data_IF_119980948361
#
_entry.id   IF_119980948361
#
_cell.length_a   1.000
_cell.length_b   1.000
_cell.length_c   1.000
_cell.angle_alpha   90.00
_cell.angle_beta   90.00
_cell.angle_gamma   90.00
#
_symmetry.space_group_name_H-M   'P 1'
#
loop_
_entity.id
_entity.type
_entity.pdbx_description
1 polymer ?
#
# COMPACT_ATOMS: atom_id res chain seq x y z
N UNK A 1 12.10 -9.11 31.06
CA UNK A 1 11.29 -10.10 31.14
C UNK A 1 12.23 -11.58 32.01
N UNK A 2 11.10 -12.47 32.77
CA UNK A 2 11.99 -13.94 33.07
C UNK A 2 12.53 -14.70 32.08
N UNK A 3 13.75 -15.34 32.19
CA UNK A 3 14.06 -15.97 31.30
C UNK A 3 13.42 -17.11 31.29
N UNK A 4 12.27 -17.78 31.81
CA UNK A 4 11.26 -18.99 32.09
C UNK A 4 9.77 -18.67 31.65
N UNK A 5 9.75 -17.50 31.19
CA UNK A 5 8.42 -17.25 30.47
C UNK A 5 7.44 -16.58 31.36
N UNK A 6 6.52 -17.13 30.83
CA UNK A 6 4.75 -16.89 31.75
C UNK A 6 4.49 -18.39 32.22
N UNK A 7 4.88 -18.56 33.77
CA UNK A 7 4.24 -19.44 34.97
C UNK A 7 2.79 -19.53 34.61
N UNK A 8 1.73 -18.16 34.47
CA UNK A 8 0.33 -18.43 34.27
C UNK A 8 -0.02 -19.47 33.05
N UNK A 9 0.50 -19.13 32.19
CA UNK A 9 0.25 -19.23 30.63
C UNK A 9 0.68 -20.89 30.93
N UNK A 10 2.13 -21.56 31.00
CA UNK A 10 2.81 -22.57 31.07
C UNK A 10 1.66 -23.40 32.04
N UNK A 11 0.94 -23.04 33.16
CA UNK A 11 -0.17 -23.89 33.95
C UNK A 11 -0.95 -24.03 33.09
N UNK A 12 -1.57 -23.14 32.69
CA UNK A 12 -3.01 -23.10 31.66
C UNK A 12 -2.70 -24.62 29.94
N UNK A 13 -1.33 -24.13 30.05
CA UNK A 13 -1.54 -25.13 29.18
C UNK A 13 -0.95 -26.58 29.57
N UNK A 14 -0.85 -26.81 30.45
CA UNK A 14 -0.44 -28.27 31.47
C UNK A 14 -2.01 -28.56 31.37
N UNK A 15 -2.89 -27.55 32.22
CA UNK A 15 -3.89 -27.90 32.73
C UNK A 15 -4.97 -27.95 31.19
N UNK A 16 -4.93 -27.33 30.41
CA UNK A 16 -6.31 -27.22 29.26
C UNK A 16 -5.65 -27.36 27.93
N UNK A 17 -4.26 -27.31 27.57
CA UNK A 17 -3.68 -27.48 26.22
C UNK A 17 -3.58 -26.27 25.54
N UNK A 18 -3.09 -26.24 24.44
CA UNK A 18 -3.19 -25.28 23.72
C UNK A 18 -4.82 -25.16 22.31
N UNK A 19 -5.33 -25.80 22.71
CA UNK A 19 -6.62 -25.84 21.88
C UNK A 19 -7.91 -24.79 21.96
N UNK A 20 -8.06 -24.32 23.11
CA UNK A 20 -8.76 -22.93 22.97
C UNK A 20 -7.94 -22.04 22.13
N UNK A 21 -6.41 -21.91 22.35
CA UNK A 21 -5.55 -20.58 21.84
C UNK A 21 -6.05 -21.08 20.23
N UNK A 22 -5.71 -22.01 19.91
CA UNK A 22 -5.79 -22.91 18.54
C UNK A 22 -7.12 -22.29 17.31
N UNK A 23 -8.24 -22.58 18.05
CA UNK A 23 -9.63 -22.07 18.21
C UNK A 23 -9.92 -20.63 18.35
N UNK A 24 -9.75 -20.34 18.72
CA UNK A 24 -9.56 -18.90 18.92
C UNK A 24 -9.07 -17.49 17.66
N UNK A 25 -7.63 -18.13 17.61
CA UNK A 25 -7.02 -17.84 16.63
C UNK A 25 -7.32 -17.99 15.03
N UNK A 26 -7.63 -19.58 15.01
CA UNK A 26 -8.26 -19.74 13.70
C UNK A 26 -9.90 -19.06 13.34
N UNK A 27 -10.34 -18.88 14.22
CA UNK A 27 -12.36 -18.63 13.98
C UNK A 27 -12.08 -16.92 14.07
N UNK A 28 -11.42 -16.34 15.07
CA UNK A 28 -11.30 -14.83 15.52
C UNK A 28 -10.67 -13.94 15.27
N UNK A 29 -9.41 -14.53 14.98
CA UNK A 29 -8.02 -13.35 14.56
C UNK A 29 -7.44 -13.69 12.59
N UNK A 30 -7.39 -14.95 13.06
CA UNK A 30 -6.92 -15.24 11.40
C UNK A 30 -7.87 -15.92 10.31
N UNK A 31 -9.25 -16.04 10.89
CA UNK A 31 -10.09 -16.63 10.08
C UNK A 31 -10.31 -17.57 8.96
N UNK A 32 -9.48 -18.23 8.88
CA UNK A 32 -8.98 -19.79 7.98
C UNK A 32 -10.06 -20.10 7.15
N UNK A 33 -11.04 -20.12 7.49
CA UNK A 33 -12.25 -20.23 6.37
C UNK A 33 -13.58 -19.51 6.34
N UNK A 34 -14.04 -19.81 5.21
CA UNK A 34 -15.67 -19.19 4.89
C UNK A 34 -15.75 -18.71 6.11
N UNK A 35 -16.08 -20.30 7.19
CA UNK A 35 -17.43 -20.04 8.37
C UNK A 35 -16.86 -19.14 9.42
N UNK A 36 -15.55 -19.57 9.51
CA UNK A 36 -14.65 -18.45 10.81
C UNK A 36 -15.54 -16.66 10.34
N UNK A 37 -14.99 -16.49 8.85
CA UNK A 37 -15.01 -15.10 8.59
C UNK A 37 -16.48 -14.82 8.75
N UNK A 38 -17.72 -15.84 8.38
CA UNK A 38 -19.31 -15.12 8.67
C UNK A 38 -18.83 -15.15 10.62
N UNK A 39 -18.47 -16.13 11.81
CA UNK A 39 -18.47 -16.37 12.76
C UNK A 39 -17.95 -14.61 13.21
N UNK A 40 -16.35 -14.50 12.92
CA UNK A 40 -15.98 -13.27 13.20
C UNK A 40 -16.47 -12.20 12.80
N UNK A 41 -17.83 -11.72 11.42
CA UNK A 41 -18.06 -10.84 11.25
C UNK A 41 -19.15 -10.19 12.45
N UNK A 42 -20.04 -11.70 12.71
CA UNK A 42 -21.54 -11.50 13.29
C UNK A 42 -21.16 -11.11 15.16
N UNK A 43 -20.04 -12.29 15.58
CA UNK A 43 -19.59 -12.73 16.94
C UNK A 43 -18.63 -11.75 17.47
N UNK A 44 -17.60 -11.08 16.89
CA UNK A 44 -16.59 -10.28 17.34
C UNK A 44 -17.23 -9.16 17.77
N UNK A 45 -18.24 -8.51 18.85
CA UNK A 45 -18.34 -7.81 19.69
C UNK A 45 -18.55 -7.79 21.34
N UNK A 46 -17.95 -6.88 21.89
CA UNK A 46 -18.20 -7.12 23.35
C UNK A 46 -19.45 -7.64 23.70
N UNK A 47 -19.47 -8.91 24.91
CA UNK A 47 -20.61 -9.00 25.82
C UNK A 47 -21.14 -8.07 26.72
N UNK A 48 -20.68 -7.46 26.74
CA UNK A 48 -21.12 -6.05 27.78
C UNK A 48 -21.59 -4.92 27.08
N UNK A 49 -21.20 -4.51 26.31
CA UNK A 49 -21.18 -3.04 25.82
C UNK A 49 -21.66 -3.45 24.48
N UNK A 50 -21.66 -4.15 23.66
CA UNK A 50 -21.87 -4.66 22.34
C UNK A 50 -21.33 -4.17 21.59
N UNK A 51 -19.38 -2.94 21.54
CA UNK A 51 -19.06 -2.88 20.92
C UNK A 51 -18.17 -3.57 19.72
N UNK A 52 -17.80 -2.98 18.93
CA UNK A 52 -17.05 -3.60 17.92
C UNK A 52 -15.66 -3.07 17.47
N UNK A 53 -15.68 -1.94 17.70
CA UNK A 53 -14.25 -0.95 17.28
C UNK A 53 -12.96 -0.65 18.59
N UNK A 54 -13.57 -1.42 19.87
CA UNK A 54 -12.56 -0.98 20.78
C UNK A 54 -11.87 -2.30 20.79
N UNK A 55 -10.40 -2.47 20.92
CA UNK A 55 -9.33 -3.62 21.36
C UNK A 55 -10.23 -4.94 21.89
N UNK A 56 -10.34 -5.51 21.86
CA UNK A 56 -11.12 -7.07 22.39
C UNK A 56 -11.06 -8.14 22.14
N UNK A 57 -10.97 -8.59 23.50
CA UNK A 57 -9.48 -9.40 24.06
C UNK A 57 -10.48 -10.17 23.92
N UNK A 58 -10.49 -12.10 24.05
CA UNK A 58 -11.19 -13.25 24.15
C UNK A 58 -10.58 -14.37 25.80
N UNK A 59 -11.43 -14.41 26.32
CA UNK A 59 -10.82 -15.07 27.15
C UNK A 59 -10.44 -16.35 27.29
N UNK A 60 -9.21 -16.68 26.97
CA UNK A 60 -8.38 -18.65 26.93
C UNK A 60 -9.41 -19.44 27.57
N UNK A 61 -10.00 -19.15 28.95
CA UNK A 61 -10.66 -20.14 29.24
C UNK A 61 -12.34 -20.14 29.13
N UNK A 62 -13.00 -19.11 28.69
CA UNK A 62 -14.42 -19.28 28.27
C UNK A 62 -14.98 -18.86 26.92
N UNK A 63 -13.45 -18.00 26.32
CA UNK A 63 -14.37 -17.81 25.04
C UNK A 63 -15.79 -16.19 25.19
N UNK A 64 -15.08 -15.80 26.72
CA UNK A 64 -15.59 -14.02 26.83
C UNK A 64 -15.30 -13.17 25.91
N UNK A 65 -16.01 -12.53 24.99
CA UNK A 65 -15.33 -11.22 24.22
C UNK A 65 -15.49 -10.30 25.16
N UNK A 66 -14.17 -9.42 25.25
CA UNK A 66 -14.78 -7.97 26.78
C UNK A 66 -13.33 -6.80 25.42
N UNK A 67 -13.97 -5.65 25.78
CA UNK A 67 -13.12 -4.79 25.39
C UNK A 67 -12.36 -4.32 26.11
N UNK A 68 -10.54 -4.17 26.06
CA UNK A 68 -10.32 -2.92 26.94
C UNK A 68 -10.13 -1.91 26.98
N UNK A 69 -10.78 -1.21 26.34
CA UNK A 69 -10.50 0.32 26.68
C UNK A 69 -11.23 0.33 27.73
N UNK A 70 -13.23 -0.09 28.06
CA UNK A 70 -13.69 0.11 29.31
C UNK A 70 -13.40 -0.29 30.28
N UNK A 71 -12.18 -1.58 30.12
CA UNK A 71 -12.22 -2.54 31.30
C UNK A 71 -12.81 -4.10 30.92
N UNK A 72 -13.67 -4.15 30.26
CA UNK A 72 -14.32 -5.23 31.10
C UNK A 72 -14.17 -6.59 30.65
N UNK A 73 -12.74 -6.98 29.90
CA UNK A 73 -11.81 -7.83 29.42
C UNK A 73 -11.44 -7.93 31.22
N UNK A 74 -10.58 -6.82 31.92
CA UNK A 74 -10.14 -6.93 33.16
C UNK A 74 -11.25 -7.27 34.54
N UNK A 75 -12.33 -6.34 34.07
CA UNK A 75 -13.58 -7.03 34.56
C UNK A 75 -13.83 -8.53 34.82
N UNK A 76 -14.18 -9.19 33.79
CA UNK A 76 -13.86 -10.74 33.42
C UNK A 76 -12.95 -11.13 33.94
N UNK A 77 -12.33 -10.78 33.93
CA UNK A 77 -10.45 -11.61 34.83
C UNK A 77 -10.53 -11.67 36.18
N UNK A 78 -11.08 -10.54 37.29
CA UNK A 78 -11.06 -10.46 38.28
C UNK A 78 -12.55 -11.42 39.06
N UNK A 79 -13.46 -11.09 38.39
CA UNK A 79 -14.88 -11.76 38.84
C UNK A 79 -14.97 -13.01 38.75
N UNK A 80 -14.15 -13.61 37.45
CA UNK A 80 -14.19 -15.26 37.06
C UNK A 80 -12.60 -16.03 37.57
N UNK A 81 -11.94 -15.07 37.72
CA UNK A 81 -10.47 -15.11 37.88
C UNK A 81 -10.15 -15.99 36.98
N UNK A 82 -9.96 -15.60 35.36
CA UNK A 82 -9.50 -15.53 34.35
C UNK A 82 -8.72 -15.05 33.81
N UNK A 83 -7.55 -15.43 34.00
CA UNK A 83 -6.25 -14.22 34.05
C UNK A 83 -5.35 -14.35 32.11
N UNK A 84 -6.01 -15.02 31.44
CA UNK A 84 -5.47 -15.04 30.29
C UNK A 84 -6.50 -14.42 29.37
N UNK A 85 -6.01 -13.87 28.35
CA UNK A 85 -6.95 -13.48 27.20
C UNK A 85 -6.05 -13.47 25.85
N UNK A 86 -6.77 -13.43 24.95
CA UNK A 86 -5.78 -13.70 23.46
C UNK A 86 -6.99 -11.81 23.12
N UNK A 87 -5.87 -10.82 21.92
CA UNK A 87 -6.33 -10.14 21.39
C UNK A 87 -6.22 -10.30 20.19
N UNK A 88 -7.78 -10.30 19.81
CA UNK A 88 -8.49 -10.48 18.55
C UNK A 88 -7.47 -9.77 17.65
N UNK A 89 -6.96 -8.15 17.69
CA UNK A 89 -6.22 -8.15 16.50
C UNK A 89 -5.12 -8.41 15.69
N UNK A 90 -4.43 -8.78 17.07
CA UNK A 90 -2.54 -9.20 16.52
C UNK A 90 -2.77 -11.19 16.75
N UNK A 91 -3.66 -11.63 17.86
CA UNK A 91 -3.17 -12.86 18.27
C UNK A 91 -2.30 -12.93 19.49
N UNK A 92 -1.99 -11.78 20.08
CA UNK A 92 -1.04 -12.10 21.22
C UNK A 92 -1.86 -12.15 22.85
N UNK A 93 -1.23 -13.08 23.58
CA UNK A 93 -1.50 -13.50 24.50
C UNK A 93 -1.54 -12.49 25.91
N UNK A 94 -2.47 -11.80 26.43
CA UNK A 94 -2.40 -11.08 27.36
C UNK A 94 -2.66 -11.59 28.90
N UNK A 95 -1.30 -11.52 29.90
CA UNK A 95 -1.64 -12.09 31.19
C UNK A 95 -1.66 -10.48 32.11
N UNK A 96 -3.04 -10.79 32.49
CA UNK A 96 -3.38 -10.22 33.56
C UNK A 96 -2.70 -10.06 35.26
N UNK A 97 -1.88 -11.56 35.40
CA UNK A 97 -1.52 -11.39 36.66
C UNK A 97 0.13 -10.67 36.41
N UNK A 98 0.88 -11.10 35.10
CA UNK A 98 1.71 -10.83 34.38
C UNK A 98 2.12 -9.00 34.35
N UNK A 99 0.40 -8.72 34.23
CA UNK A 99 0.32 -7.25 33.36
C UNK A 99 1.19 -7.02 31.91
N UNK A 100 1.26 -8.20 31.38
CA UNK A 100 2.17 -7.89 29.79
C UNK A 100 1.06 -8.66 29.29
N UNK A 101 1.82 -8.61 27.76
CA UNK A 101 1.95 -9.95 26.48
C UNK A 101 2.99 -10.84 26.90
N UNK A 102 2.65 -11.88 26.68
CA UNK A 102 3.26 -13.51 26.88
C UNK A 102 3.46 -13.82 25.43
N UNK A 103 4.80 -14.14 25.19
CA UNK A 103 5.36 -14.52 23.86
C UNK A 103 5.53 -16.11 24.30
N UNK A 104 5.12 -16.81 23.49
CA UNK A 104 5.46 -18.63 23.89
C UNK A 104 5.81 -19.29 22.28
N UNK A 105 6.75 -19.49 22.33
CA UNK A 105 7.32 -20.16 21.10
C UNK A 105 6.23 -21.46 20.37
N UNK A 106 5.85 -22.41 20.88
CA UNK A 106 4.51 -23.38 20.30
C UNK A 106 3.47 -22.34 19.95
N UNK A 107 2.64 -21.75 20.91
CA UNK A 107 1.68 -20.65 20.61
C UNK A 107 1.96 -19.75 19.21
N UNK A 108 3.08 -19.27 19.21
CA UNK A 108 3.42 -18.79 17.65
C UNK A 108 3.74 -19.02 16.99
N UNK A 109 4.42 -20.02 16.81
CA UNK A 109 4.12 -21.45 15.92
C UNK A 109 2.85 -21.95 15.35
N UNK A 110 1.61 -21.91 16.15
CA UNK A 110 0.17 -22.33 15.71
C UNK A 110 -0.23 -20.76 14.81
N UNK A 111 0.06 -19.63 15.57
CA UNK A 111 -0.41 -18.48 15.16
C UNK A 111 0.28 -18.21 13.64
N UNK A 112 1.42 -18.87 13.30
CA UNK A 112 1.90 -18.49 11.80
C UNK A 112 1.57 -19.47 10.68
N UNK A 113 1.09 -20.78 11.81
CA UNK A 113 0.31 -21.80 10.60
C UNK A 113 -1.17 -21.69 10.10
N UNK A 114 -1.38 -20.95 11.17
CA UNK A 114 -3.12 -20.75 10.66
C UNK A 114 -2.95 -19.23 9.99
N UNK A 115 -2.18 -18.01 10.01
CA UNK A 115 -2.33 -17.04 8.74
C UNK A 115 -1.77 -17.54 7.81
N UNK A 116 -0.81 -18.50 7.58
CA UNK A 116 -0.51 -19.58 6.45
C UNK A 116 -2.11 -20.38 5.75
N UNK A 117 -2.48 -20.30 6.31
CA UNK A 117 -3.72 -21.55 6.31
C UNK A 117 -4.40 -20.39 5.67
N UNK A 118 -4.92 -19.36 6.19
CA UNK A 118 -5.75 -18.15 5.94
C UNK A 118 -5.56 -17.60 4.37
N UNK A 119 -3.99 -17.23 4.49
CA UNK A 119 -3.65 -15.98 2.81
C UNK A 119 -3.89 -17.65 1.88
N UNK A 120 -3.78 -19.04 2.43
CA UNK A 120 -3.90 -20.07 1.10
C UNK A 120 -5.54 -20.14 1.21
N UNK A 121 -6.42 -20.04 1.68
CA UNK A 121 -8.17 -19.86 1.79
C UNK A 121 -8.01 -18.55 0.91
N UNK A 122 -7.37 -17.68 0.63
CA UNK A 122 -8.08 -16.42 0.30
C UNK A 122 -7.05 -15.77 -1.55
N UNK A 123 -6.67 -17.36 -1.27
CA UNK A 123 -5.45 -16.78 -2.63
C UNK A 123 -4.28 -15.80 -2.88
N UNK A 124 -4.52 -15.52 -1.52
CA UNK A 124 -3.13 -14.69 -1.51
C UNK A 124 -2.23 -15.62 -1.17
N UNK A 125 -0.62 -14.55 -1.78
CA UNK A 125 0.44 -15.59 -1.25
C UNK A 125 0.86 -15.58 -0.01
N UNK A 126 1.71 -16.24 0.35
CA UNK A 126 2.68 -16.34 2.07
C UNK A 126 2.34 -15.07 2.45
N UNK A 127 1.53 -14.34 3.59
CA UNK A 127 1.72 -13.92 4.35
C UNK A 127 3.71 -13.57 4.80
N UNK A 128 4.28 -12.40 4.92
CA UNK A 128 5.37 -12.32 5.62
C UNK A 128 5.68 -13.40 6.54
N UNK A 129 6.33 -13.64 6.19
CA UNK A 129 7.72 -14.31 7.72
C UNK A 129 8.24 -13.58 8.09
N UNK A 130 8.59 -13.50 9.41
CA UNK A 130 9.89 -13.07 9.87
C UNK A 130 10.76 -14.37 9.48
N UNK A 131 11.65 -13.98 9.11
CA UNK A 131 12.68 -14.92 9.41
C UNK A 131 13.19 -15.37 10.93
N UNK A 132 13.20 -16.89 10.82
CA UNK A 132 13.96 -16.94 12.30
C UNK A 132 15.26 -18.48 11.72
N UNK A 133 15.90 -17.47 12.08
CA UNK A 133 17.51 -18.53 11.58
C UNK A 133 17.27 -19.96 12.25
N UNK A 134 17.21 -21.15 11.47
CA UNK A 134 17.75 -22.03 12.14
C UNK A 134 19.03 -22.13 13.35
N UNK A 135 19.72 -23.18 14.01
CA UNK A 135 20.76 -22.97 14.37
C UNK A 135 21.96 -23.54 13.59
N UNK A 136 21.63 -23.93 12.48
CA UNK A 136 22.74 -24.16 11.16
C UNK A 136 23.23 -22.76 10.73
N UNK A 137 22.23 -22.14 10.42
CA UNK A 137 22.23 -20.61 9.72
C UNK A 137 22.46 -19.48 10.77
N UNK A 138 22.29 -19.89 11.99
CA UNK A 138 22.67 -18.75 13.13
C UNK A 138 24.37 -19.04 13.59
N UNK A 139 24.86 -20.44 13.17
CA UNK A 139 26.14 -20.61 13.46
C UNK A 139 27.08 -20.38 11.98
N UNK A 140 26.50 -20.48 10.42
CA UNK A 140 27.04 -19.64 9.59
C UNK A 140 26.74 -18.37 9.62
N UNK A 141 26.28 -17.39 9.61
CA UNK A 141 26.13 -16.42 10.18
C UNK A 141 26.93 -15.66 11.05
N UNK A 142 27.23 -16.47 12.16
CA UNK A 142 28.19 -16.29 13.46
C UNK A 142 29.67 -16.34 12.40
N UNK A 143 29.70 -17.01 11.73
CA UNK A 143 31.15 -17.57 10.55
C UNK A 143 31.66 -16.28 9.63
N UNK A 144 30.55 -16.13 9.29
CA UNK A 144 30.38 -15.09 7.56
C UNK A 144 31.15 -13.68 8.33
N UNK A 145 32.35 -13.31 7.88
CA UNK A 145 33.21 -12.08 8.44
C UNK A 145 32.47 -10.78 7.79
N UNK A 146 31.32 -10.54 7.27
CA UNK A 146 30.66 -9.32 6.66
C UNK A 146 29.37 -9.50 7.50
N UNK A 147 29.37 -10.26 8.28
CA UNK A 147 28.24 -10.35 9.66
C UNK A 147 28.06 -9.01 10.11
N UNK A 148 26.73 -8.40 10.03
CA UNK A 148 26.55 -7.18 10.25
C UNK A 148 26.03 -7.06 12.03
N UNK A 149 26.41 -6.39 12.74
CA UNK A 149 25.82 -6.38 14.27
C UNK A 149 25.06 -5.07 13.61
N UNK A 150 23.65 -5.50 13.88
CA UNK A 150 22.38 -4.13 14.04
C UNK A 150 22.76 -3.71 15.73
N UNK A 151 22.78 -2.52 15.83
CA UNK A 151 22.57 -1.93 17.34
C UNK A 151 21.85 -1.10 17.45
N UNK A 152 21.54 -0.68 18.27
CA UNK A 152 20.50 0.25 18.82
C UNK A 152 20.05 1.54 17.94
N UNK A 153 21.71 2.06 17.80
CA UNK A 153 22.01 3.67 17.04
C UNK A 153 22.13 3.31 15.35
N UNK A 154 21.79 1.71 14.82
CA UNK A 154 22.00 2.07 13.23
C UNK A 154 21.62 2.45 12.59
N UNK A 155 21.63 3.46 11.86
CA UNK A 155 20.99 4.09 10.60
C UNK A 155 21.12 3.26 9.68
N UNK A 156 20.84 2.35 8.77
CA UNK A 156 21.19 1.53 8.03
C UNK A 156 20.33 1.43 6.89
N UNK A 157 20.48 1.37 5.70
CA UNK A 157 19.86 2.23 4.68
C UNK A 157 20.10 3.38 4.62
N UNK A 158 20.39 4.35 5.34
CA UNK A 158 20.41 5.64 5.20
C UNK A 158 22.02 6.12 4.84
N UNK A 159 21.94 6.51 3.52
CA UNK A 159 23.18 6.71 2.82
C UNK A 159 22.86 7.80 1.82
N UNK A 160 23.73 8.89 1.97
CA UNK A 160 23.74 9.94 0.74
C UNK A 160 23.99 9.65 -0.69
N UNK A 161 23.57 10.50 -1.89
CA UNK A 161 23.95 10.39 -3.14
C UNK A 161 24.73 11.70 -3.59
N UNK A 162 25.74 11.31 -4.25
CA UNK A 162 26.45 12.24 -4.83
C UNK A 162 25.95 13.08 -6.28
N UNK A 163 25.75 14.59 -6.22
CA UNK A 163 25.05 14.74 -7.24
C UNK A 163 26.56 14.82 -8.60
N UNK A 164 26.20 14.29 -9.72
CA UNK A 164 27.09 14.21 -11.18
C UNK A 164 26.98 15.62 -12.05
N UNK A 165 26.51 16.61 -11.09
CA UNK A 165 26.30 18.09 -12.14
C UNK A 165 24.75 18.20 -11.72
N UNK A 166 23.41 17.25 -12.78
CA UNK A 166 22.16 18.24 -12.77
C UNK A 166 21.30 16.67 -12.26
N UNK A 167 21.68 15.89 -11.34
CA UNK A 167 20.93 14.53 -11.43
C UNK A 167 20.76 14.55 -10.04
N UNK A 168 20.24 15.52 -9.74
CA UNK A 168 19.02 15.68 -8.22
C UNK A 168 17.67 14.97 -8.15
N UNK A 169 17.19 15.24 -9.54
CA UNK A 169 15.96 14.55 -9.84
C UNK A 169 16.09 13.26 -9.61
N UNK A 170 16.93 12.40 -10.16
CA UNK A 170 17.15 11.22 -10.22
C UNK A 170 17.48 10.75 -8.59
N UNK A 171 18.29 11.22 -7.71
CA UNK A 171 18.67 11.08 -6.95
C UNK A 171 17.40 11.02 -5.85
N UNK A 172 16.64 12.25 -5.85
CA UNK A 172 15.03 12.29 -4.86
C UNK A 172 14.59 10.76 -5.06
N UNK A 173 14.17 10.46 -6.66
CA UNK A 173 13.34 9.03 -6.73
C UNK A 173 14.41 8.33 -6.30
N UNK A 174 16.06 7.76 -6.43
CA UNK A 174 16.17 6.48 -5.67
C UNK A 174 16.06 6.64 -4.57
N UNK A 175 15.90 7.53 -4.04
CA UNK A 175 15.82 7.39 -2.09
C UNK A 175 14.47 7.14 -2.15
N UNK A 176 13.22 7.79 -2.83
CA UNK A 176 12.26 7.25 -2.67
C UNK A 176 12.16 5.72 -2.75
N UNK A 177 12.24 5.16 -4.35
CA UNK A 177 12.24 3.88 -4.13
C UNK A 177 13.54 2.66 -3.04
N UNK A 178 14.24 3.24 -2.66
CA UNK A 178 15.03 2.50 -2.07
C UNK A 178 14.50 2.39 -0.23
N UNK A 179 13.66 3.49 -0.31
CA UNK A 179 13.00 3.45 1.33
C UNK A 179 11.26 2.87 1.11
N UNK A 180 11.54 2.07 -0.14
CA UNK A 180 10.01 1.36 -0.12
C UNK A 180 9.74 0.03 0.06
N UNK A 181 9.37 -0.34 1.10
CA UNK A 181 9.77 -1.57 2.13
C UNK A 181 10.11 -2.65 1.01
N UNK A 182 8.68 -2.47 0.35
CA UNK A 182 8.47 -4.21 -0.59
C UNK A 182 9.31 -4.11 -1.55
N UNK A 183 9.83 -2.62 -2.21
CA UNK A 183 10.83 -2.84 -3.16
C UNK A 183 11.99 -3.85 -1.95
N UNK A 184 12.11 -3.23 -1.46
CA UNK A 184 13.22 -3.54 -0.41
C UNK A 184 13.76 -5.06 -0.14
N UNK A 185 12.39 -5.35 0.79
CA UNK A 185 12.44 -6.99 0.44
C UNK A 185 11.99 -7.74 -0.64
N UNK A 186 11.74 -7.40 -1.81
CA UNK A 186 12.13 -8.02 -3.23
C UNK A 186 13.30 -7.98 -3.81
N UNK A 187 14.16 -6.73 -3.58
CA UNK A 187 15.53 -6.78 -4.17
C UNK A 187 16.76 -7.34 -3.22
N UNK A 188 16.42 -7.46 -2.24
CA UNK A 188 17.49 -7.86 -0.99
C UNK A 188 17.53 -9.31 -0.96
N UNK A 189 16.12 -9.78 -1.26
CA UNK A 189 15.60 -11.14 -1.78
C UNK A 189 16.61 -12.00 -2.84
N UNK A 190 17.26 -10.90 -3.22
CA UNK A 190 18.19 -11.09 -4.94
C UNK A 190 17.74 -12.62 -5.43
N UNK A 191 16.70 -12.71 -5.72
CA UNK A 191 15.71 -13.69 -6.51
C UNK A 191 15.39 -13.72 -7.87
N UNK A 192 16.43 -12.40 -8.29
CA UNK A 192 16.39 -11.99 -9.92
C UNK A 192 17.40 -12.94 -10.97
N UNK A 193 17.34 -13.78 -11.69
CA UNK A 193 18.50 -14.64 -12.19
C UNK A 193 18.85 -14.23 -13.58
N UNK A 194 19.77 -13.65 -13.98
CA UNK A 194 19.86 -12.73 -15.41
C UNK A 194 21.12 -13.35 -15.95
N UNK A 195 21.02 -13.72 -17.12
CA UNK A 195 22.37 -13.94 -18.11
C UNK A 195 23.20 -13.03 -18.30
N UNK A 196 22.65 -11.46 -18.31
CA UNK A 196 23.28 -10.38 -18.64
C UNK A 196 23.16 -9.39 -17.53
N UNK A 197 23.85 -9.51 -16.51
CA UNK A 197 23.69 -8.95 -15.08
C UNK A 197 24.55 -7.03 -15.73
N UNK A 198 25.51 -7.43 -16.25
CA UNK A 198 26.02 -5.62 -16.70
C UNK A 198 24.93 -4.69 -17.41
N UNK A 199 24.02 -5.09 -18.14
CA UNK A 199 23.26 -4.58 -18.82
C UNK A 199 21.86 -4.41 -18.18
N UNK A 200 21.35 -5.01 -16.70
CA UNK A 200 20.06 -5.39 -16.39
C UNK A 200 19.84 -4.41 -15.13
N UNK A 201 18.79 -3.42 -15.53
CA UNK A 201 18.50 -2.70 -14.53
C UNK A 201 17.66 -2.70 -13.03
N UNK A 202 17.58 -4.25 -13.09
CA UNK A 202 17.03 -5.15 -12.13
C UNK A 202 18.31 -5.74 -10.81
N UNK A 203 19.27 -5.86 -11.93
CA UNK A 203 20.64 -6.37 -11.37
C UNK A 203 20.76 -4.97 -10.47
N UNK A 204 21.08 -4.09 -11.40
CA UNK A 204 21.90 -2.72 -10.49
C UNK A 204 21.03 -2.24 -9.67
N UNK A 205 19.86 -2.41 -9.41
CA UNK A 205 19.65 -2.09 -8.21
C UNK A 205 19.42 -2.61 -7.37
N UNK A 206 19.40 -4.23 -7.64
CA UNK A 206 19.40 -4.96 -6.49
C UNK A 206 20.90 -4.54 -5.99
N UNK A 207 21.75 -4.74 -6.55
CA UNK A 207 23.43 -4.31 -6.19
C UNK A 207 22.86 -2.42 -5.08
N UNK A 208 22.08 -1.84 -5.65
CA UNK A 208 22.29 -0.60 -5.19
C UNK A 208 21.58 -0.82 -3.58
N UNK A 209 20.35 -1.39 -3.38
CA UNK A 209 19.63 -1.95 -2.37
C UNK A 209 20.99 -3.02 -1.46
N UNK A 210 21.78 -3.27 -2.17
CA UNK A 210 22.99 -4.18 -0.95
C UNK A 210 23.87 -3.00 -0.69
N UNK A 211 24.03 -2.22 -0.97
CA UNK A 211 25.01 -1.31 -1.44
C UNK A 211 24.47 -0.15 -0.38
N UNK A 212 23.60 0.19 0.09
CA UNK A 212 22.59 1.58 0.92
C UNK A 212 22.68 0.79 1.99
N UNK A 213 21.83 -0.87 1.96
CA UNK A 213 22.31 -1.48 3.25
C UNK A 213 23.14 -2.32 3.48
N UNK A 214 24.39 -1.91 3.26
CA UNK A 214 25.92 -2.16 3.38
C UNK A 214 26.34 -1.65 4.78
N UNK A 215 25.95 -1.34 5.48
CA UNK A 215 26.44 -0.78 6.71
C UNK A 215 26.98 0.68 6.16
N UNK A 216 27.83 0.60 5.01
CA UNK A 216 28.82 1.92 4.74
C UNK A 216 28.13 3.54 4.52
N UNK A 217 28.16 4.20 5.49
CA UNK A 217 27.55 5.72 4.99
C UNK A 217 28.07 6.90 4.54
N UNK A 218 29.62 6.72 3.37
CA UNK A 218 29.97 7.01 2.65
C UNK A 218 29.23 7.16 1.48
N UNK A 219 29.05 8.11 0.81
CA UNK A 219 27.64 8.77 0.03
C UNK A 219 28.12 8.25 -1.09
N UNK A 220 26.78 7.77 -2.07
CA UNK A 220 27.09 6.62 -3.44
C UNK A 220 27.41 7.27 -5.06
N UNK A 221 27.96 6.93 -5.76
CA UNK A 221 27.47 7.04 -7.02
C UNK A 221 26.93 6.77 -8.08
N UNK A 222 25.58 7.07 -8.75
CA UNK A 222 24.41 6.44 -9.55
C UNK A 222 25.23 6.35 -10.72
N UNK A 223 26.35 6.57 -11.12
CA UNK A 223 27.04 6.69 -12.88
C UNK A 223 26.28 5.61 -13.65
N UNK A 224 26.59 3.92 -13.12
CA UNK A 224 25.67 2.75 -13.25
C UNK A 224 24.10 2.99 -13.80
N UNK A 225 23.44 3.28 -12.91
CA UNK A 225 22.27 3.31 -13.13
C UNK A 225 21.83 4.74 -13.82
N UNK A 226 22.52 5.19 -14.07
CA UNK A 226 22.31 6.79 -15.23
C UNK A 226 22.51 6.37 -16.91
N UNK A 227 23.97 5.38 -16.67
CA UNK A 227 24.24 5.00 -17.86
C UNK A 227 22.85 3.96 -18.11
N UNK A 228 22.73 3.20 -17.72
CA UNK A 228 21.53 2.10 -18.04
C UNK A 228 20.33 2.73 -18.44
N UNK A 229 19.51 3.46 -17.40
CA UNK A 229 18.55 4.23 -17.92
C UNK A 229 18.45 5.34 -19.06
N UNK A 230 19.59 5.99 -19.38
CA UNK A 230 19.74 6.95 -20.80
C UNK A 230 19.92 6.02 -21.90
N UNK A 231 20.58 4.23 -21.75
CA UNK A 231 20.61 3.56 -22.80
C UNK A 231 19.12 2.98 -22.83
N UNK A 232 18.28 3.12 -21.85
CA UNK A 232 17.03 2.09 -22.69
C UNK A 232 15.88 3.40 -22.73
N UNK A 233 16.27 4.88 -22.01
CA UNK A 233 15.34 6.04 -22.35
C UNK A 233 16.13 6.80 -22.55
N UNK A 234 16.24 7.02 -23.61
CA UNK A 234 16.65 8.07 -24.91
C UNK A 234 16.87 9.43 -24.57
N UNK A 235 15.32 10.09 -24.30
CA UNK A 235 14.45 11.11 -23.83
C UNK A 235 15.61 11.41 -23.13
N UNK A 236 15.40 11.08 -21.96
CA UNK A 236 16.54 11.13 -20.56
C UNK A 236 17.73 11.56 -20.79
N UNK A 237 18.20 10.71 -21.79
CA UNK A 237 20.00 11.11 -21.42
C UNK A 237 20.44 12.85 -21.95
N UNK A 238 21.14 12.91 -20.87
CA UNK A 238 21.64 14.28 -21.14
C UNK A 238 22.01 15.15 -20.12
N UNK A 239 22.95 15.81 -20.28
CA UNK A 239 23.56 16.71 -19.37
C UNK A 239 22.35 17.57 -18.40
N UNK A 240 21.32 17.93 -18.85
CA UNK A 240 19.86 19.13 -18.23
C UNK A 240 19.30 18.59 -17.39
N UNK A 241 18.81 19.22 -16.53
CA UNK A 241 17.36 18.77 -15.40
C UNK A 241 16.71 18.33 -16.10
N UNK A 242 16.28 17.17 -15.60
CA UNK A 242 14.70 16.37 -16.21
C UNK A 242 13.55 16.47 -15.02
N UNK A 243 12.38 16.30 -15.42
CA UNK A 243 11.10 15.87 -14.48
C UNK A 243 11.74 14.82 -14.00
N UNK A 244 11.34 15.01 -12.35
CA UNK A 244 11.77 13.67 -11.27
C UNK A 244 10.19 12.47 -12.05
N UNK A 245 9.29 13.18 -12.28
CA UNK A 245 8.22 11.97 -12.51
C UNK A 245 8.39 11.74 -13.52
N UNK A 246 9.00 12.33 -14.99
CA UNK A 246 9.31 11.30 -15.74
C UNK A 246 10.30 10.45 -15.64
N UNK A 247 11.49 10.81 -15.22
CA UNK A 247 12.07 9.49 -14.88
C UNK A 247 11.92 8.81 -13.94
N UNK A 248 11.15 8.74 -13.07
CA UNK A 248 10.36 7.70 -12.01
C UNK A 248 9.65 6.98 -12.96
N UNK A 249 8.63 7.36 -14.11
CA UNK A 249 7.64 6.20 -14.82
C UNK A 249 8.63 5.78 -15.55
N UNK A 250 9.68 6.76 -16.01
CA UNK A 250 10.46 6.10 -16.94
C UNK A 250 11.56 4.76 -16.37
N UNK A 251 11.80 5.24 -15.14
CA UNK A 251 12.55 3.82 -14.25
C UNK A 251 12.04 2.55 -14.00
N UNK A 252 10.40 2.82 -12.97
CA UNK A 252 9.46 1.73 -13.25
C UNK A 252 9.02 0.82 -14.70
N UNK A 253 8.87 1.52 -15.61
CA UNK A 253 9.05 1.24 -17.38
C UNK A 253 9.98 -0.09 -17.38
N UNK A 254 11.30 0.31 -17.30
CA UNK A 254 12.33 -0.37 -17.70
C UNK A 254 12.81 -1.43 -16.18
N UNK A 255 12.16 -1.34 -15.37
CA UNK A 255 12.13 -2.30 -14.66
C UNK A 255 10.80 -3.17 -14.61
N UNK A 256 9.87 -2.66 -15.07
CA UNK A 256 8.73 -3.63 -15.85
C UNK A 256 9.41 -4.66 -16.77
N UNK A 257 9.78 -4.10 -17.81
CA UNK A 257 10.23 -4.77 -18.87
C UNK A 257 11.25 -5.93 -18.46
N UNK A 258 12.50 -5.46 -17.35
CA UNK A 258 13.52 -6.03 -17.28
C UNK A 258 13.41 -7.18 -16.04
N UNK A 259 11.71 -6.84 -15.33
CA UNK A 259 11.01 -7.74 -14.83
C UNK A 259 10.53 -9.00 -15.71
N UNK A 260 9.65 -9.15 -16.57
CA UNK A 260 9.08 -9.68 -17.57
C UNK A 260 10.15 -10.58 -18.24
N UNK A 261 11.16 -10.72 -18.44
CA UNK A 261 12.39 -11.54 -19.14
C UNK A 261 12.57 -12.42 -18.08
N UNK A 262 12.04 -12.39 -17.04
CA UNK A 262 12.29 -13.92 -15.99
C UNK A 262 11.08 -14.39 -16.37
N UNK A 263 11.25 -15.90 -16.98
CA UNK A 263 10.34 -16.64 -17.09
C UNK A 263 9.71 -17.92 -16.03
N UNK A 264 9.16 -16.68 -14.85
CA UNK A 264 8.42 -17.07 -14.07
C UNK A 264 7.05 -16.71 -13.87
N UNK A 265 6.05 -17.36 -14.64
CA UNK A 265 4.34 -17.96 -14.55
C UNK A 265 3.86 -17.26 -15.05
N UNK A 266 2.78 -17.85 -15.90
CA UNK A 266 1.44 -17.56 -16.46
C UNK A 266 0.78 -16.91 -17.04
N UNK A 267 0.70 -16.36 -18.26
CA UNK A 267 0.08 -15.76 -19.12
C UNK A 267 -1.26 -15.72 -19.50
N UNK A 268 -2.28 -15.00 -18.23
CA UNK A 268 -3.61 -15.21 -18.92
C UNK A 268 -4.09 -13.92 -19.02
N UNK A 269 -3.33 -12.58 -19.46
CA UNK A 269 -3.67 -11.61 -20.05
C UNK A 269 -2.40 -10.90 -20.60
N UNK A 270 -2.58 -9.66 -21.63
CA UNK A 270 -2.07 -9.21 -21.80
C UNK A 270 -1.45 -7.76 -21.47
N UNK A 271 -2.47 -7.67 -20.39
CA UNK A 271 -2.39 -6.71 -19.60
C UNK A 271 -2.06 -6.52 -17.84
N UNK A 272 -2.23 -7.73 -17.73
CA UNK A 272 -1.40 -8.19 -15.84
C UNK A 272 -0.30 -8.45 -16.18
N UNK A 273 0.73 -7.97 -16.19
CA UNK A 273 2.23 -8.63 -15.80
C UNK A 273 2.36 -9.37 -14.21
N UNK A 274 2.92 -9.70 -14.08
CA UNK A 274 2.96 -10.73 -12.42
C UNK A 274 4.40 -10.13 -12.01
N UNK A 275 5.24 -8.85 -12.39
CA UNK A 275 6.33 -8.53 -12.18
C UNK A 275 5.88 -7.83 -10.43
N UNK A 276 7.07 -7.43 -9.90
CA UNK A 276 7.09 -6.48 -8.74
C UNK A 276 6.41 -5.02 -8.52
N UNK A 277 6.93 -4.42 -10.00
CA UNK A 277 6.09 -3.46 -10.57
C UNK A 277 4.77 -3.01 -10.37
N UNK A 278 4.41 -4.08 -11.24
CA UNK A 278 2.84 -4.19 -11.23
C UNK A 278 2.00 -4.91 -10.35
N UNK A 279 2.93 -5.58 -9.46
CA UNK A 279 1.90 -5.37 -7.60
C UNK A 279 1.85 -4.76 -6.85
N UNK A 280 3.15 -4.09 -7.04
CA UNK A 280 2.89 -2.66 -6.04
C UNK A 280 2.35 -1.07 -6.58
N UNK A 281 2.63 -0.87 -7.52
CA UNK A 281 2.24 0.34 -8.18
C UNK A 281 0.87 0.53 -9.34
N UNK A 282 0.49 -0.93 -9.83
CA UNK A 282 -0.93 -0.82 -10.52
C UNK A 282 -1.88 -0.47 -9.56
N UNK A 283 -2.53 0.31 -10.01
CA UNK A 283 -4.12 0.49 -9.80
C UNK A 283 -4.88 0.48 -10.86
N UNK A 284 -6.14 0.55 -11.24
CA UNK A 284 -7.15 0.11 -11.73
C UNK A 284 -8.32 1.41 -11.79
N UNK A 285 -7.91 2.65 -12.72
CA UNK A 285 -8.42 3.54 -13.48
C UNK A 285 -10.39 3.39 -13.99
N UNK A 286 -10.92 4.05 -13.52
CA UNK A 286 -12.57 3.57 -14.07
C UNK A 286 -12.96 5.15 -14.87
N UNK A 287 -12.58 5.06 -16.06
CA UNK A 287 -13.66 6.04 -16.67
C UNK A 287 -14.84 5.66 -17.33
N UNK A 288 -15.67 6.18 -17.13
CA UNK A 288 -17.64 6.04 -17.28
C UNK A 288 -17.56 7.22 -18.45
N UNK A 289 -18.32 7.01 -19.15
CA UNK A 289 -18.63 7.91 -20.06
C UNK A 289 -20.07 7.69 -20.39
N UNK A 290 -20.90 9.12 -20.22
CA UNK A 290 -22.19 8.67 -19.83
C UNK A 290 -22.60 9.77 -21.17
N UNK A 291 -23.50 8.93 -21.95
CA UNK A 291 -24.54 10.08 -23.48
C UNK A 291 -25.33 10.49 -22.81
N UNK A 292 -25.69 11.96 -23.04
CA UNK A 292 -26.21 12.92 -22.63
C UNK A 292 -27.52 12.55 -23.26
N UNK A 293 -28.01 12.15 -25.15
CA UNK A 293 -29.28 11.78 -24.75
C UNK A 293 -29.72 10.63 -24.81
N UNK A 294 -29.06 9.57 -24.17
CA UNK A 294 -29.75 7.92 -23.86
C UNK A 294 -29.53 7.30 -22.66
N UNK A 295 -28.47 8.36 -21.76
CA UNK A 295 -28.08 8.08 -20.82
C UNK A 295 -27.38 6.46 -20.73
N UNK A 296 -27.02 6.09 -21.83
CA UNK A 296 -26.17 4.63 -21.84
C UNK A 296 -24.20 5.51 -21.56
N UNK A 297 -24.26 4.27 -20.76
CA UNK A 297 -22.75 4.40 -20.30
C UNK A 297 -21.91 3.35 -20.83
N UNK A 298 -20.74 3.71 -21.28
CA UNK A 298 -19.48 3.09 -21.45
C UNK A 298 -18.70 3.66 -20.82
N UNK A 299 -18.03 2.20 -19.81
CA UNK A 299 -17.14 1.83 -18.71
C UNK A 299 -16.08 1.57 -19.14
N UNK A 300 -15.08 2.47 -19.20
CA UNK A 300 -13.29 1.69 -19.78
C UNK A 300 -12.06 1.71 -18.39
N UNK A 301 -11.54 0.51 -17.85
CA UNK A 301 -10.95 0.52 -16.93
C UNK A 301 -9.59 0.35 -17.59
N UNK A 302 -8.31 1.85 -17.08
CA UNK A 302 -6.99 1.66 -17.22
C UNK A 302 -6.31 1.47 -16.44
N UNK A 303 -5.12 0.77 -16.18
CA UNK A 303 -3.89 0.22 -15.53
C UNK A 303 -3.20 2.04 -15.31
N UNK A 304 -3.00 1.99 -13.84
CA UNK A 304 -2.07 3.65 -13.67
C UNK A 304 -0.81 3.07 -12.71
N UNK A 305 0.64 3.98 -12.95
CA UNK A 305 1.34 3.59 -12.09
C UNK A 305 1.72 4.76 -10.88
N UNK A 306 0.66 5.99 -11.25
CA UNK A 306 0.60 6.92 -10.66
C UNK A 306 -0.63 7.58 -11.06
N UNK A 307 -1.15 8.63 -10.08
CA UNK A 307 -2.28 9.40 -10.52
C UNK A 307 -1.76 10.68 -10.15
N UNK A 308 -1.82 11.66 -11.38
CA UNK A 308 -1.08 12.57 -11.84
C UNK A 308 -2.58 14.09 -11.70
N UNK A 309 -2.26 14.85 -11.01
CA UNK A 309 -3.46 15.98 -10.27
C UNK A 309 -3.00 17.29 -10.77
N UNK A 310 -4.36 17.93 -10.98
CA UNK A 310 -4.08 19.26 -11.51
C UNK A 310 -4.30 20.03 -10.40
N UNK A 311 -3.61 21.36 -10.71
CA UNK A 311 -3.76 22.16 -9.42
C UNK A 311 -4.63 23.45 -10.13
N UNK A 312 -5.01 23.76 -11.28
CA UNK A 312 -5.67 24.40 -11.90
C UNK A 312 -5.35 25.82 -12.05
N UNK A 313 -5.40 26.95 -12.62
CA UNK A 313 -5.19 28.22 -12.98
C UNK A 313 -5.02 28.88 -11.13
N UNK A 314 -4.16 29.27 -10.56
CA UNK A 314 -4.47 30.19 -9.38
C UNK A 314 -4.92 31.38 -9.76
N UNK A 315 -6.20 31.45 -8.70
CA UNK A 315 -7.14 32.93 -8.75
C UNK A 315 -6.72 33.94 -9.98
N UNK A 316 -7.44 33.90 -11.11
CA UNK A 316 -6.85 34.53 -12.10
C UNK A 316 -7.39 34.69 -13.09
N UNK A 317 -8.64 33.79 -13.46
CA UNK A 317 -8.91 34.03 -15.08
C UNK A 317 -9.76 33.38 -15.20
N UNK A 318 -11.04 33.98 -15.67
CA UNK A 318 -12.61 34.41 -16.10
C UNK A 318 -13.05 32.32 -15.99
N UNK A 319 -13.95 32.27 -15.10
CA UNK A 319 -14.84 30.68 -15.37
C UNK A 319 -15.80 31.21 -14.01
N UNK A 320 -17.21 30.71 -14.23
CA UNK A 320 -18.09 30.85 -13.35
C UNK A 320 -18.22 29.85 -12.12
N UNK A 321 -16.96 29.12 -11.72
CA UNK A 321 -16.85 28.10 -11.21
C UNK A 321 -16.39 28.49 -10.15
N UNK A 322 -17.14 28.41 -8.46
CA UNK A 322 -17.33 29.15 -7.21
C UNK A 322 -15.85 28.48 -6.16
N UNK A 323 -15.55 27.48 -6.84
CA UNK A 323 -14.23 26.97 -6.38
C UNK A 323 -13.10 27.40 -6.49
N UNK A 324 -12.29 28.26 -5.88
CA UNK A 324 -10.84 28.64 -5.61
C UNK A 324 -9.61 27.43 -6.14
N UNK A 325 -8.54 28.08 -5.93
CA UNK A 325 -7.13 26.98 -5.78
C UNK A 325 -7.39 25.81 -5.43
N UNK A 326 -7.00 24.50 -5.48
CA UNK A 326 -7.27 23.50 -4.51
C UNK A 326 -6.21 23.91 -3.24
N UNK A 327 -6.67 22.96 -2.11
CA UNK A 327 -5.90 23.48 -0.52
C UNK A 327 -5.45 22.61 -0.24
N UNK A 328 -5.86 21.40 -0.30
CA UNK A 328 -5.81 20.37 -0.02
C UNK A 328 -5.54 19.06 -1.32
N UNK A 329 -5.19 17.74 -0.80
CA UNK A 329 -5.07 16.73 -1.58
C UNK A 329 -6.38 16.36 -2.31
N UNK A 330 -7.11 16.04 -0.83
CA UNK A 330 -8.52 15.53 -1.21
C UNK A 330 -9.54 16.51 -1.86
N UNK A 331 -9.13 17.52 -2.03
CA UNK A 331 -10.09 18.85 -2.95
C UNK A 331 -9.06 18.26 -4.45
N UNK A 332 -8.10 18.26 -4.56
CA UNK A 332 -7.18 17.67 -5.42
C UNK A 332 -7.78 16.23 -6.43
N UNK A 333 -8.21 15.54 -5.37
CA UNK A 333 -8.97 14.03 -5.17
C UNK A 333 -10.26 14.07 -6.08
N UNK A 334 -11.25 15.40 -5.11
CA UNK A 334 -12.39 15.40 -5.31
C UNK A 334 -12.57 16.09 -6.92
N UNK A 335 -11.60 17.24 -7.37
CA UNK A 335 -11.67 17.70 -9.12
C UNK A 335 -10.97 16.42 -9.68
N UNK A 336 -10.68 15.72 -9.61
CA UNK A 336 -9.96 14.17 -10.00
C UNK A 336 -11.33 13.62 -10.42
N UNK A 337 -11.85 13.12 -9.89
CA UNK A 337 -12.81 12.54 -9.77
C UNK A 337 -14.44 13.09 -10.39
N UNK A 338 -14.77 14.27 -10.43
CA UNK A 338 -15.25 15.28 -10.51
C UNK A 338 -15.94 14.55 -12.07
N UNK A 339 -17.20 14.36 -12.35
CA UNK A 339 -17.95 14.43 -13.79
C UNK A 339 -17.20 15.29 -14.31
N UNK A 340 -17.08 15.74 -15.51
CA UNK A 340 -16.87 16.82 -16.54
C UNK A 340 -17.14 16.66 -17.96
N UNK A 341 -17.93 17.20 -18.62
CA UNK A 341 -18.90 17.72 -19.70
C UNK A 341 -17.84 18.02 -20.70
N UNK A 342 -17.56 16.86 -21.64
CA UNK A 342 -16.57 16.79 -22.74
C UNK A 342 -17.04 18.25 -23.79
N UNK A 343 -18.13 18.84 -23.74
CA UNK A 343 -18.47 20.15 -24.57
C UNK A 343 -18.92 19.77 -26.17
N UNK A 344 -19.35 20.65 -27.03
CA UNK A 344 -20.06 20.54 -27.96
C UNK A 344 -18.62 20.06 -29.22
N UNK A 345 -17.80 20.59 -29.22
CA UNK A 345 -16.51 20.16 -30.12
C UNK A 345 -16.17 18.55 -29.70
N UNK A 346 -16.09 18.17 -28.62
CA UNK A 346 -15.50 16.64 -28.44
C UNK A 346 -16.82 15.64 -28.64
N UNK A 347 -17.68 15.94 -29.12
CA UNK A 347 -18.91 14.55 -29.28
C UNK A 347 -18.29 13.06 -29.63
N UNK A 348 -18.76 12.34 -28.93
CA UNK A 348 -18.57 10.43 -28.87
C UNK A 348 -19.56 10.12 -29.50
N UNK A 349 -19.60 9.18 -31.00
CA UNK A 349 -20.41 8.50 -31.36
C UNK A 349 -20.65 7.42 -30.16
N UNK A 350 -22.08 7.23 -29.45
CA UNK A 350 -22.54 6.45 -29.21
C UNK A 350 -23.36 5.07 -29.93
N UNK A 351 -22.61 4.31 -28.56
CA UNK A 351 -23.32 2.89 -29.13
C UNK A 351 -24.66 2.90 -29.47
N UNK A 352 -25.07 3.16 -28.30
CA UNK A 352 -26.66 3.03 -28.49
C UNK A 352 -27.53 3.95 -29.71
N UNK A 353 -27.18 5.58 -29.34
CA UNK A 353 -27.77 6.40 -30.63
C UNK A 353 -27.34 6.52 -31.48
N UNK A 354 -25.94 5.61 -31.92
CA UNK A 354 -25.21 5.28 -33.00
C UNK A 354 -24.78 6.77 -34.01
N UNK A 355 -24.78 7.56 -33.38
CA UNK A 355 -25.08 9.31 -33.55
C UNK A 355 -23.66 9.73 -32.31
N UNK A 356 -23.32 10.83 -33.10
CA UNK A 356 -22.38 11.50 -32.14
C UNK A 356 -23.17 12.78 -31.19
N UNK A 357 -22.96 12.15 -30.14
CA UNK A 357 -23.69 12.84 -28.60
C UNK A 357 -22.38 13.64 -27.87
N UNK A 358 -23.25 14.73 -27.32
CA UNK A 358 -22.41 15.31 -26.02
C UNK A 358 -22.60 14.23 -24.99
N UNK A 359 -21.75 13.96 -24.21
CA UNK A 359 -21.46 13.38 -22.96
C UNK A 359 -20.68 13.66 -22.03
N UNK A 360 -20.71 13.17 -20.73
CA UNK A 360 -20.00 13.27 -19.84
C UNK A 360 -18.79 11.97 -19.40
N UNK A 361 -18.08 12.14 -18.90
CA UNK A 361 -16.48 12.03 -18.49
C UNK A 361 -16.04 12.09 -17.04
N UNK A 362 -15.94 10.83 -16.68
CA UNK A 362 -16.10 11.07 -15.14
C UNK A 362 -14.41 9.71 -14.69
N UNK A 363 -13.77 10.25 -13.51
CA UNK A 363 -12.65 9.19 -13.06
C UNK A 363 -13.08 8.57 -11.89
N UNK A 364 -12.90 7.47 -11.70
CA UNK A 364 -12.87 6.93 -10.67
C UNK A 364 -12.00 5.79 -10.12
N UNK A 365 -11.49 5.22 -8.79
CA UNK A 365 -11.14 4.29 -8.56
C UNK A 365 -11.80 3.12 -8.72
N UNK A 366 -11.06 1.91 -9.77
CA UNK A 366 -11.65 0.64 -9.79
C UNK A 366 -10.94 -0.40 -8.62
N UNK A 367 -9.50 -0.25 -8.70
CA UNK A 367 -8.55 -1.02 -7.59
C UNK A 367 -7.31 0.14 -7.20
N UNK A 368 -7.26 0.21 -6.21
CA UNK A 368 -6.08 0.80 -4.98
C UNK A 368 -4.75 0.28 -5.88
N UNK A 369 -3.72 1.17 -5.84
CA UNK A 369 -2.32 0.29 -5.70
C UNK A 369 -1.63 0.08 -3.94
N UNK A 370 -0.89 -1.10 -3.66
CA UNK A 370 -0.21 -1.21 -2.43
C UNK A 370 0.37 -0.05 -2.24
N UNK A 371 1.53 0.44 -3.12
CA UNK A 371 2.04 2.17 -3.24
C UNK A 371 1.07 2.88 -4.29
N UNK A 372 0.74 3.79 -3.59
CA UNK A 372 0.21 4.86 -4.56
C UNK A 372 1.42 6.31 -4.47
N UNK A 373 1.52 6.47 -5.83
CA UNK A 373 2.05 7.43 -6.18
C UNK A 373 1.06 8.91 -6.90
N UNK A 374 0.90 10.11 -5.79
CA UNK A 374 0.71 11.10 -6.35
C UNK A 374 1.64 12.33 -6.83
N UNK A 375 1.29 12.74 -8.11
CA UNK A 375 1.84 13.72 -8.92
C UNK A 375 1.05 14.82 -9.08
N UNK A 376 1.41 15.71 -8.43
CA UNK A 376 0.81 17.37 -8.21
C UNK A 376 1.47 18.08 -9.79
N UNK A 377 0.45 18.22 -10.43
CA UNK A 377 1.17 18.95 -12.10
C UNK A 377 0.99 20.25 -11.85
N UNK A 378 2.48 20.63 -11.01
CA UNK A 378 2.73 22.27 -10.90
C UNK A 378 3.64 23.40 -12.20
N UNK A 379 3.18 22.47 -13.42
CA UNK A 379 3.69 23.39 -14.42
C UNK A 379 2.78 23.24 -15.92
N UNK A 380 2.41 24.85 -15.81
CA UNK A 380 1.67 24.81 -17.14
C UNK A 380 2.20 25.14 -18.10
N UNK A 381 2.12 24.77 -18.80
CA UNK A 381 2.80 25.19 -20.38
C UNK A 381 1.83 26.34 -20.93
N UNK A 382 1.92 27.17 -21.05
CA UNK A 382 1.41 28.32 -21.92
C UNK A 382 2.34 28.61 -23.23
N UNK A 383 2.11 29.30 -24.36
CA UNK A 383 2.07 29.21 -25.42
C UNK A 383 3.64 30.37 -25.19
N UNK A 384 3.72 31.02 -24.38
CA UNK A 384 4.59 32.56 -23.97
C UNK A 384 5.53 31.86 -23.05
N UNK A 385 4.80 31.34 -22.07
CA UNK A 385 6.12 31.17 -20.53
C UNK A 385 5.52 29.85 -19.75
N UNK A 386 6.26 28.75 -19.39
CA UNK A 386 6.08 28.39 -18.61
C UNK A 386 5.77 28.48 -17.10
N UNK A 387 4.88 28.41 -16.61
CA UNK A 387 4.24 29.01 -15.00
C UNK A 387 4.55 28.31 -14.32
N UNK A 388 5.30 28.00 -13.39
CA UNK A 388 4.88 26.88 -11.85
C UNK A 388 4.41 27.79 -11.04
N UNK A 389 3.38 26.62 -10.02
CA UNK A 389 2.00 26.68 -9.50
C UNK A 389 2.98 26.73 -8.34
N UNK A 390 3.10 27.38 -7.52
CA UNK A 390 3.40 27.78 -5.95
C UNK A 390 2.87 27.53 -4.88
N UNK A 391 1.35 27.08 -5.00
CA UNK A 391 0.17 27.04 -4.37
C UNK A 391 0.54 25.94 -3.03
N UNK A 392 0.58 26.30 -2.16
CA UNK A 392 0.46 25.07 -0.59
C UNK A 392 -0.50 24.23 -0.75
N UNK A 393 -0.41 22.87 -0.84
CA UNK A 393 -0.99 21.99 -0.98
C UNK A 393 -0.75 21.35 0.20
N UNK A 394 -1.90 21.46 1.40
CA UNK A 394 -2.16 20.62 2.57
C UNK A 394 -2.41 18.80 2.29
N UNK A 395 -1.96 17.91 3.26
CA UNK A 395 -2.00 16.42 2.69
C UNK A 395 -2.44 15.49 4.25
N UNK A 396 -3.10 14.71 4.58
CA UNK A 396 -2.79 14.49 5.82
C UNK A 396 -1.90 13.02 6.25
N UNK A 397 -1.63 13.13 7.19
CA UNK A 397 -0.81 11.55 7.26
C UNK A 397 -0.80 10.26 6.88
N UNK A 398 -2.52 10.03 7.44
CA UNK A 398 -3.98 9.23 6.85
C UNK A 398 -4.69 9.77 6.21
N UNK A 399 -4.62 9.25 4.82
CA UNK A 399 -5.52 9.38 4.03
C UNK A 399 -7.04 8.08 3.34
N UNK A 400 -7.86 8.61 3.94
CA UNK A 400 -9.00 7.87 3.19
C UNK A 400 -9.30 7.80 1.73
N UNK A 401 -9.16 6.56 0.81
CA UNK A 401 -9.71 6.92 -0.64
C UNK A 401 -10.71 6.27 -0.63
N UNK A 402 -11.35 5.63 0.32
CA UNK A 402 -12.92 5.07 0.03
C UNK A 402 -13.94 5.87 -0.84
N UNK A 403 -14.26 7.29 -0.77
CA UNK A 403 -15.09 8.39 -1.17
C UNK A 403 -15.05 8.42 -2.99
N UNK A 404 -13.24 7.88 -3.20
CA UNK A 404 -13.04 8.05 -4.75
C UNK A 404 -13.30 7.18 -5.48
N UNK A 405 -13.59 5.43 -4.65
CA UNK A 405 -14.00 4.76 -4.90
C UNK A 405 -15.14 4.15 -6.45
N UNK A 406 -15.27 3.53 -7.12
CA UNK A 406 -16.15 3.75 -8.25
C UNK A 406 -17.92 2.77 -7.88
N UNK A 407 -17.32 1.46 -6.91
CA UNK A 407 -18.41 0.85 -6.17
C UNK A 407 -19.53 1.60 -5.20
N UNK A 408 -18.83 2.44 -4.00
CA UNK A 408 -19.20 3.46 -3.73
C UNK A 408 -20.57 4.49 -3.91
N UNK A 409 -19.75 4.71 -5.16
CA UNK A 409 -20.83 6.07 -6.22
C UNK A 409 -21.51 5.12 -6.96
N UNK A 410 -21.42 4.10 -7.89
CA UNK A 410 -23.15 3.67 -8.26
C UNK A 410 -24.22 3.04 -7.27
N UNK A 411 -23.89 2.64 -5.74
CA UNK A 411 -24.89 2.68 -4.98
C UNK A 411 -25.28 3.91 -5.16
N UNK A 412 -24.99 4.83 -5.22
CA UNK A 412 -25.66 6.19 -4.65
C UNK A 412 -26.56 7.10 -6.05
N UNK A 413 -26.33 6.08 -6.96
CA UNK A 413 -27.05 5.91 -8.58
C UNK A 413 -28.14 5.05 -8.60
N UNK A 414 -28.33 4.13 -7.43
CA UNK A 414 -29.60 3.11 -7.86
C UNK A 414 -30.87 3.70 -6.55
N UNK A 415 -30.57 4.60 -6.22
CA UNK A 415 -31.67 4.63 -4.70
C UNK A 415 -32.94 5.69 -5.33
N UNK A 416 -33.01 5.54 -6.59
CA UNK A 416 -34.26 6.61 -7.15
C UNK A 416 -35.34 5.62 -7.29
N UNK A 417 -35.06 3.97 -7.51
CA UNK A 417 -36.54 3.72 -8.04
C UNK A 417 -36.32 2.28 -6.88
N UNK A 418 -36.62 1.84 -5.87
CA UNK A 418 -37.53 0.62 -5.30
C UNK A 418 -37.43 0.80 -3.85
N UNK A 419 -38.60 1.10 -3.31
CA UNK A 419 -39.16 0.97 -1.53
C UNK A 419 -39.01 -0.85 -1.49
N UNK A 420 -38.28 -1.20 -0.26
CA UNK A 420 -38.83 -1.89 0.21
C UNK A 420 -38.65 -3.11 -0.54
N UNK A 421 -37.36 -3.94 0.36
CA UNK A 421 -36.97 -5.25 0.81
C UNK A 421 -35.55 -5.53 0.84
N UNK A 422 -35.50 -5.69 2.17
CA UNK A 422 -34.12 -6.25 2.99
C UNK A 422 -33.43 -7.43 2.36
N UNK A 423 -32.30 -7.44 1.59
CA UNK A 423 -31.72 -8.08 0.58
C UNK A 423 -30.49 -8.51 1.38
N UNK A 424 -30.08 -9.42 2.14
CA UNK A 424 -28.79 -9.82 2.30
C UNK A 424 -27.25 -9.92 1.62
N UNK A 425 -26.48 -9.21 1.80
CA UNK A 425 -25.05 -9.85 1.39
C UNK A 425 -24.52 -9.95 0.19
N UNK A 426 -23.97 -8.19 0.04
CA UNK A 426 -23.04 -8.42 -1.20
C UNK A 426 -22.79 -6.80 -0.87
N UNK A 427 -21.71 -6.67 0.63
CA UNK A 427 -20.77 -5.75 0.30
C UNK A 427 -19.90 -5.50 2.10
N UNK A 428 -19.07 -6.92 2.21
CA UNK A 428 -18.13 -6.93 3.00
C UNK A 428 -16.91 -6.99 2.32
N UNK A 429 -16.36 -6.52 1.71
CA UNK A 429 -14.66 -6.26 1.18
C UNK A 429 -14.38 -5.29 2.89
N UNK A 430 -13.36 -5.99 3.53
CA UNK A 430 -12.90 -5.26 4.43
C UNK A 430 -11.54 -4.52 3.47
N UNK A 431 -11.71 -3.46 2.99
CA UNK A 431 -10.85 -2.75 2.05
C UNK A 431 -10.51 -1.84 2.72
N UNK A 432 -9.59 -1.99 3.74
CA UNK A 432 -8.87 -0.79 4.50
C UNK A 432 -8.48 0.04 3.21
N UNK A 433 -9.13 1.39 2.09
CA UNK A 433 -8.63 2.12 1.59
C UNK A 433 -8.13 3.19 1.87
N UNK A 434 -7.29 3.14 3.29
CA UNK A 434 -6.68 3.63 3.71
C UNK A 434 -5.22 3.91 3.80
N UNK A 435 -4.72 4.83 3.16
CA UNK A 435 -3.16 4.85 3.22
C UNK A 435 -2.69 5.95 4.30
N UNK A 436 -1.25 5.37 4.74
CA UNK A 436 -0.14 6.53 5.28
C UNK A 436 0.58 6.97 4.53
N UNK A 437 0.60 8.32 4.55
CA UNK A 437 1.25 9.36 3.47
C UNK A 437 2.57 9.34 3.73
N UNK A 438 3.73 8.72 3.23
CA UNK A 438 5.43 8.92 3.55
C UNK A 438 5.43 10.12 2.44
N UNK A 439 5.92 11.03 2.93
CA UNK A 439 6.64 12.58 1.98
C UNK A 439 8.25 12.53 2.43
N UNK A 440 8.99 12.53 0.98
CA UNK A 440 10.14 12.48 1.45
C UNK A 440 10.43 14.01 1.18
N UNK A 441 11.26 14.77 2.28
CA UNK A 441 10.83 16.41 2.18
C UNK A 441 12.10 16.88 0.93
N UNK A 442 13.09 16.09 0.27
CA UNK A 442 14.46 16.21 -1.04
C UNK A 442 13.35 16.08 -2.25
N UNK A 443 12.03 16.05 -2.10
CA UNK A 443 11.32 15.94 -3.80
C UNK A 443 11.39 17.35 -3.90
N UNK A 444 10.74 18.40 -3.15
CA UNK A 444 10.42 19.63 -3.24
C UNK A 444 11.03 20.83 -3.79
N UNK A 445 12.76 20.88 -2.97
CA UNK A 445 13.77 22.27 -3.11
C UNK A 445 14.76 22.05 -4.74
N UNK A 446 14.38 21.41 -5.08
CA UNK A 446 15.22 20.90 -6.79
C UNK A 446 14.59 21.13 -8.30
N UNK A 447 13.38 21.26 -8.02
CA UNK A 447 12.64 21.66 -9.28
C UNK A 447 13.04 22.86 -10.11
N UNK A 448 13.58 23.97 -9.74
CA UNK A 448 13.57 25.38 -10.43
C UNK A 448 14.31 26.36 -9.63
N UNK A 449 15.34 26.58 -9.14
CA UNK A 449 16.28 27.68 -8.52
C UNK A 449 17.37 28.18 -9.40
N UNK A 450 17.37 27.33 -10.56
CA UNK A 450 18.98 27.92 -11.23
C UNK A 450 18.58 28.03 -12.91
N UNK A 451 17.25 29.26 -12.83
CA UNK A 451 17.54 29.61 -14.60
C UNK A 451 16.83 31.00 -14.16
N UNK A 452 18.07 32.11 -14.30
CA UNK A 452 18.00 33.67 -14.27
C UNK A 452 17.10 34.21 -13.46
#
# INVERSE_FOLDING_TARGET
MSDHGCIHLNNFKAAKGIQPYKVIHAYFVTSTSTEARIRKAVSCLCHTCNTYKDRLHSCLHCIFFGCHVKGHIQEHARTKKHFLAVDLCYGNILCFQCGDYVYDRELLAVAKAQWSASAKSLSFGEFYRAWEPTQIETELLRKHPRRRRVAENSTIGLRGLINLGSTCFMNCIVQALIHTPLLRDYFLADRHHCPQPTRCLVCEVSHLFQEFYSGSKAPLTLHKLLHLIWTHARHLAGYEQQDAHEFFIATLDVLHRHCEAAPILVKDNPHHCNCIIDQIFTGGLQSDVVCQACNGVSTTIDPFWDISLDLGPAAGASGSDTSGPPTSLLDCLERFTRAEHLGSTAKIKCSNCQTYQESTKQLTMKQLPIVASFHLKRFEHSSIQDKKISTFISFPEQLDMTPFMSHKRNGNNNSATMDGLSKNGEDMTFSDNRYLLFYHKQILEYGRNSKA
#
